data_IF_842334709836
#
_entry.id   IF_842334709836
#
_cell.length_a   1.000
_cell.length_b   1.000
_cell.length_c   1.000
_cell.angle_alpha   90.00
_cell.angle_beta   90.00
_cell.angle_gamma   90.00
#
_symmetry.space_group_name_H-M   'P 1'
#
loop_
_entity.id
_entity.type
_entity.pdbx_description
1 polymer ?
#
# COMPACT_ATOMS: atom_id res chain seq x y z
N UNK A 1 -1.91 11.22 16.32
CA UNK A 1 -2.50 9.85 15.65
C UNK A 1 -2.05 8.50 16.72
N UNK A 2 -3.24 7.38 16.52
CA UNK A 2 -2.36 5.95 17.54
C UNK A 2 -1.57 5.63 16.28
N UNK A 3 -0.22 5.64 16.81
CA UNK A 3 1.07 4.95 16.19
C UNK A 3 0.75 3.83 16.06
N UNK A 4 -0.40 3.11 15.60
CA UNK A 4 -0.17 1.68 16.39
C UNK A 4 -0.61 0.69 14.85
N UNK A 5 -0.17 1.43 13.86
CA UNK A 5 -0.77 0.53 12.95
C UNK A 5 0.36 -0.49 12.32
N UNK A 6 0.79 -1.50 12.37
CA UNK A 6 1.85 -2.52 12.45
C UNK A 6 2.49 -2.46 10.91
N UNK A 7 1.38 -2.88 10.33
CA UNK A 7 1.27 -3.55 8.53
C UNK A 7 1.03 -2.46 7.68
N UNK A 8 1.83 -1.90 6.90
CA UNK A 8 1.47 -1.24 5.22
C UNK A 8 1.99 -1.68 4.18
N UNK A 9 0.29 -1.48 3.20
CA UNK A 9 0.42 -2.59 2.31
C UNK A 9 0.11 -1.77 1.63
N UNK A 10 1.24 -1.57 0.04
CA UNK A 10 0.74 -1.45 -1.25
C UNK A 10 0.09 -1.89 -2.02
N UNK A 11 -1.59 -1.76 -2.45
CA UNK A 11 -2.08 -2.07 -3.27
C UNK A 11 -2.27 -1.38 -4.78
N UNK A 12 -2.86 -2.09 -5.75
CA UNK A 12 -3.71 -2.14 -6.75
C UNK A 12 -4.97 -1.94 -6.90
N UNK A 13 -5.85 -1.21 -7.92
CA UNK A 13 -7.35 -1.16 -7.81
C UNK A 13 -7.65 -3.04 -7.46
N UNK A 14 -7.29 -3.71 -8.19
CA UNK A 14 -7.80 -5.18 -7.77
C UNK A 14 -7.33 -6.21 -6.62
N UNK A 15 -6.89 -5.33 -5.86
CA UNK A 15 -6.12 -5.67 -4.41
C UNK A 15 -7.42 -5.12 -3.10
N UNK A 16 -8.14 -4.27 -3.78
CA UNK A 16 -8.97 -3.99 -2.59
C UNK A 16 -10.63 -4.24 -2.72
N UNK A 17 -10.19 -5.05 -1.65
CA UNK A 17 -11.95 -5.29 -1.23
C UNK A 17 -11.55 -4.72 0.32
N UNK A 18 -12.71 -3.67 0.30
CA UNK A 18 -12.35 -3.17 1.68
C UNK A 18 -13.56 -3.52 2.55
N UNK A 19 -14.31 -4.32 2.35
CA UNK A 19 -15.24 -5.67 2.88
C UNK A 19 -14.12 -6.49 3.65
N UNK A 20 -12.80 -6.46 3.59
CA UNK A 20 -11.72 -7.25 4.23
C UNK A 20 -11.49 -6.62 5.35
N UNK A 21 -11.32 -5.05 5.80
CA UNK A 21 -11.17 -4.62 6.94
C UNK A 21 -12.19 -4.07 7.51
N UNK A 22 -12.21 -4.42 9.08
CA UNK A 22 -12.95 -4.53 10.18
C UNK A 22 -12.90 -2.75 10.26
N UNK A 23 -13.85 -1.65 10.81
CA UNK A 23 -13.33 -0.81 11.33
C UNK A 23 -12.33 0.30 10.18
N UNK A 24 -12.63 0.04 8.92
CA UNK A 24 -12.07 0.59 7.62
C UNK A 24 -12.36 2.05 7.99
N UNK A 25 -11.02 3.23 8.08
CA UNK A 25 -11.57 4.34 7.94
C UNK A 25 -10.46 5.05 7.08
N UNK A 26 -10.58 6.25 6.28
CA UNK A 26 -9.76 6.80 5.82
C UNK A 26 -8.93 7.95 6.41
N UNK A 27 -7.95 7.75 5.91
CA UNK A 27 -7.21 8.72 7.07
C UNK A 27 -5.81 9.87 5.84
N UNK A 28 -6.00 11.17 5.81
CA UNK A 28 -5.32 11.94 5.53
C UNK A 28 -4.16 11.78 6.26
N UNK A 29 -2.94 12.32 5.29
CA UNK A 29 -1.61 12.56 6.02
C UNK A 29 -0.69 13.79 5.25
N UNK A 30 -0.64 14.46 6.06
CA UNK A 30 0.34 15.79 5.48
C UNK A 30 2.06 15.02 5.21
N UNK A 31 2.95 15.07 4.26
CA UNK A 31 4.60 15.03 4.50
C UNK A 31 5.05 16.17 4.01
N UNK A 32 6.08 16.10 4.73
CA UNK A 32 7.07 17.41 3.93
C UNK A 32 7.28 17.47 2.45
N UNK A 33 7.15 16.06 1.85
CA UNK A 33 7.35 15.44 0.71
C UNK A 33 6.04 15.97 -0.21
N UNK A 34 5.18 16.38 0.14
CA UNK A 34 3.97 16.43 -0.31
C UNK A 34 2.82 16.29 -0.07
N UNK A 35 1.92 15.29 -0.70
CA UNK A 35 0.54 14.14 -0.61
C UNK A 35 1.02 12.82 -1.52
N UNK A 36 0.89 11.96 -0.46
CA UNK A 36 0.89 10.18 -0.67
C UNK A 36 -0.37 10.65 -1.79
N UNK A 37 0.24 9.42 -2.67
CA UNK A 37 -1.11 8.91 -3.98
C UNK A 37 -1.77 8.98 -3.99
N UNK A 38 -2.77 8.71 -2.39
CA UNK A 38 -4.60 8.69 -2.81
C UNK A 38 -4.39 8.66 -0.62
N UNK A 39 -5.49 9.03 -0.08
CA UNK A 39 -5.78 8.89 1.44
C UNK A 39 -5.65 7.31 1.73
N UNK A 40 -5.40 7.05 2.98
CA UNK A 40 -4.74 5.83 3.47
C UNK A 40 -5.86 5.19 4.28
N UNK A 41 -6.06 4.28 3.68
CA UNK A 41 -7.49 2.88 4.22
C UNK A 41 -6.84 2.26 5.65
N UNK A 42 -6.75 2.65 6.87
CA UNK A 42 -6.75 2.11 7.77
C UNK A 42 -7.87 0.77 8.74
N UNK A 43 -7.65 0.02 8.76
CA UNK A 43 -8.82 -0.85 9.97
C UNK A 43 -8.49 -2.01 10.37
N UNK A 44 -8.75 -2.97 10.58
CA UNK A 44 -8.21 -4.37 11.58
C UNK A 44 -8.24 -5.57 10.65
N UNK A 45 -7.30 -6.10 10.19
CA UNK A 45 -7.71 -7.72 9.58
C UNK A 45 -7.18 -8.63 11.10
N UNK A 46 -7.79 -9.57 10.98
CA UNK A 46 -7.51 -10.75 11.86
C UNK A 46 -6.98 -10.38 13.18
N UNK A 47 -7.69 -8.82 14.21
CA UNK A 47 -6.75 -8.35 15.13
C UNK A 47 -5.45 -8.01 15.19
N UNK A 48 -5.11 -7.75 13.93
CA UNK A 48 -3.87 -6.55 13.26
C UNK A 48 -4.21 -5.12 12.66
N UNK A 49 -3.76 -3.85 13.20
CA UNK A 49 -3.78 -2.84 12.49
C UNK A 49 -3.02 -2.67 11.27
N UNK A 50 -3.60 -2.43 9.62
CA UNK A 50 -2.79 -2.57 8.79
C UNK A 50 -3.52 -1.37 7.90
N UNK A 51 -2.54 -0.71 7.57
CA UNK A 51 -3.00 0.85 6.49
C UNK A 51 -2.35 0.29 4.99
N UNK A 52 -4.04 0.44 4.31
CA UNK A 52 -3.37 0.55 2.62
C UNK A 52 -3.51 1.57 2.04
N UNK A 53 -2.54 1.53 0.71
CA UNK A 53 -2.22 3.02 0.40
C UNK A 53 -2.16 2.35 -1.39
N UNK A 54 -2.88 2.93 -2.10
CA UNK A 54 -2.71 2.21 -3.56
C UNK A 54 -1.59 3.18 -4.14
N UNK A 55 -0.52 2.53 -4.45
CA UNK A 55 0.49 3.47 -5.07
C UNK A 55 0.15 4.60 -6.42
N UNK A 56 -0.63 4.03 -7.27
CA UNK A 56 -1.08 4.36 -8.25
C UNK A 56 -2.67 5.80 -8.23
N UNK A 57 -2.72 5.79 -7.18
CA UNK A 57 -3.98 6.19 -6.55
C UNK A 57 -5.20 5.31 -6.93
N UNK A 58 -6.53 5.60 -5.83
CA UNK A 58 -7.77 4.66 -6.11
C UNK A 58 -8.32 4.72 -7.26
N UNK A 59 -7.88 6.28 -8.48
CA UNK A 59 -8.61 6.02 -9.75
C UNK A 59 -7.39 5.50 -11.35
N UNK A 60 -6.30 4.93 -10.20
CA UNK A 60 -4.90 4.07 -11.39
C UNK A 60 -4.35 5.36 -12.24
N UNK A 61 -4.32 6.53 -12.09
CA UNK A 61 -4.14 8.03 -12.74
C UNK A 61 -3.09 8.22 -12.82
N UNK A 62 -1.65 8.01 -11.27
CA UNK A 62 -0.69 8.11 -11.52
C UNK A 62 0.46 7.29 -12.07
N UNK A 63 1.39 7.68 -12.82
CA UNK A 63 2.28 6.26 -13.63
C UNK A 63 3.25 6.27 -12.60
N UNK A 64 3.63 5.27 -13.05
CA UNK A 64 4.69 4.58 -11.96
C UNK A 64 6.15 6.02 -11.74
N UNK A 65 6.32 6.60 -12.70
CA UNK A 65 7.69 7.54 -12.62
C UNK A 65 7.63 8.61 -11.99
N UNK A 66 5.51 8.84 -11.70
CA UNK A 66 4.81 9.93 -11.25
C UNK A 66 4.82 9.88 -9.52
N UNK A 67 5.27 8.97 -9.08
CA UNK A 67 4.59 8.17 -7.83
C UNK A 67 5.85 8.92 -6.61
N UNK A 68 4.72 9.56 -5.65
CA UNK A 68 5.46 10.14 -4.82
C UNK A 68 6.25 9.33 -3.72
N UNK A 69 6.70 8.61 -3.98
CA UNK A 69 7.51 7.76 -3.05
C UNK A 69 7.51 7.66 -1.86
N UNK A 70 8.53 9.08 -1.69
CA UNK A 70 8.80 9.80 -0.56
C UNK A 70 7.65 9.97 0.40
N UNK A 71 6.60 10.60 -0.07
CA UNK A 71 5.48 11.11 0.60
C UNK A 71 4.71 9.78 1.13
N UNK A 72 4.59 8.76 -0.06
CA UNK A 72 4.44 7.45 0.42
C UNK A 72 4.64 6.69 1.78
N UNK A 73 5.98 6.48 1.76
CA UNK A 73 7.05 5.94 2.83
C UNK A 73 6.89 6.79 3.93
N UNK A 74 6.72 7.96 4.11
CA UNK A 74 6.88 8.85 5.37
C UNK A 74 5.47 8.80 5.99
N UNK A 75 4.15 8.46 5.11
CA UNK A 75 2.70 8.52 5.34
C UNK A 75 2.57 7.61 6.24
N UNK A 76 3.22 6.13 5.86
CA UNK A 76 3.16 4.79 6.48
C UNK A 76 4.32 5.28 7.38
N UNK A 77 5.42 5.66 7.57
CA UNK A 77 5.88 5.85 9.18
C UNK A 77 5.28 6.73 9.78
N UNK A 78 4.56 7.69 9.57
CA UNK A 78 4.16 8.32 11.00
C UNK A 78 2.87 7.88 11.45
N UNK A 79 2.30 6.75 10.83
CA UNK A 79 1.39 6.04 11.18
C UNK A 79 1.51 5.01 11.95
N UNK A 80 2.77 4.36 12.06
CA UNK A 80 3.33 3.60 12.77
C UNK A 80 4.23 2.49 12.43
N UNK A 81 3.57 2.79 10.57
CA UNK A 81 4.10 1.37 10.24
C UNK A 81 5.51 0.76 10.26
N UNK A 82 5.71 -0.41 10.54
CA UNK A 82 7.19 -1.41 10.86
C UNK A 82 7.64 -2.39 9.85
N UNK A 83 6.45 -2.73 9.10
CA UNK A 83 6.42 -4.00 7.87
C UNK A 83 5.43 -2.95 6.61
N UNK A 84 5.94 -3.43 5.45
CA UNK A 84 5.83 -3.37 4.35
C UNK A 84 5.67 -4.34 3.26
N UNK A 85 3.95 -4.74 2.87
CA UNK A 85 4.01 -5.76 2.13
C UNK A 85 3.49 -5.32 0.49
N UNK A 86 4.34 -4.87 -0.30
CA UNK A 86 4.50 -4.21 -1.71
C UNK A 86 4.26 -5.15 -2.94
N UNK A 87 2.90 -5.73 -3.02
CA UNK A 87 2.84 -6.79 -4.36
C UNK A 87 2.70 -6.07 -5.98
N UNK A 88 3.65 -6.43 -6.74
CA UNK A 88 3.96 -5.71 -7.67
C UNK A 88 3.30 -6.61 -8.81
N UNK A 89 2.83 -6.14 -9.80
CA UNK A 89 2.97 -7.04 -11.46
C UNK A 89 4.34 -6.72 -12.25
N UNK A 90 5.13 -7.91 -12.58
CA UNK A 90 5.92 -7.93 -12.96
C UNK A 90 5.99 -8.71 -14.44
N UNK A 91 6.29 -8.60 -15.82
CA UNK A 91 6.87 -9.82 -16.66
C UNK A 91 8.38 -10.42 -15.89
N UNK A 92 8.04 -12.23 -16.84
CA UNK A 92 9.21 -12.73 -16.26
C UNK A 92 9.97 -12.61 -17.41
N UNK A 93 11.28 -13.00 -17.01
CA UNK A 93 12.23 -13.28 -18.06
C UNK A 93 13.11 -14.56 -18.03
N UNK A 94 12.23 -15.74 -17.28
CA UNK A 94 12.86 -17.14 -17.46
C UNK A 94 11.12 -18.20 -17.63
N UNK A 95 11.79 -18.88 -18.26
CA UNK A 95 10.77 -19.80 -18.80
C UNK A 95 9.89 -20.57 -17.44
N UNK A 96 10.34 -21.08 -16.59
CA UNK A 96 10.18 -21.63 -15.39
C UNK A 96 8.79 -21.05 -14.72
N UNK A 97 9.13 -19.46 -14.48
CA UNK A 97 8.04 -18.36 -14.41
C UNK A 97 6.77 -18.07 -15.22
N UNK A 98 5.94 -18.87 -15.28
CA UNK A 98 4.95 -18.62 -15.73
C UNK A 98 3.94 -17.53 -15.11
N UNK A 99 3.17 -16.75 -16.09
CA UNK A 99 1.90 -15.75 -16.26
C UNK A 99 0.94 -16.66 -14.69
N UNK A 100 0.82 -15.29 -13.21
CA UNK A 100 0.08 -16.22 -12.58
C UNK A 100 0.92 -16.80 -11.16
N UNK A 101 1.77 -16.95 -11.13
CA UNK A 101 3.28 -17.66 -10.40
C UNK A 101 3.91 -16.23 -9.30
N UNK A 102 3.63 -16.63 -8.42
CA UNK A 102 4.04 -15.36 -7.26
C UNK A 102 5.65 -15.63 -7.07
N UNK A 103 6.53 -14.62 -6.91
CA UNK A 103 7.51 -14.59 -6.63
C UNK A 103 8.24 -13.73 -5.96
N UNK A 104 9.11 -14.03 -4.63
CA UNK A 104 9.64 -13.08 -3.90
C UNK A 104 11.01 -13.32 -3.92
N UNK A 105 10.93 -11.94 -4.41
CA UNK A 105 12.53 -11.54 -4.73
C UNK A 105 13.41 -11.47 -3.44
N UNK A 106 15.03 -11.57 -3.72
CA UNK A 106 15.54 -11.76 -2.77
C UNK A 106 17.16 -10.57 -3.00
#
# INVERSE_FOLDING_TARGET
MDKDVEIGIFGGTGIYDSGLLEDAKEVDVDTPYGKPSDTITVGTFKGRKIAFLPRHGKKHTIPPHMINFKANIWAFKELGVTRIIAPSAVGSLKEELEPGHFVLPS
#
